data_IF_978078015980
#
_entry.id   IF_978078015980
#
_cell.length_a   1.000
_cell.length_b   1.000
_cell.length_c   1.000
_cell.angle_alpha   90.00
_cell.angle_beta   90.00
_cell.angle_gamma   90.00
#
_symmetry.space_group_name_H-M   'P 1'
#
loop_
_entity.id
_entity.type
_entity.pdbx_description
1 polymer ?
#
# COMPACT_ATOMS: atom_id res chain seq x y z
N UNK A 1 11.41 -2.46 -19.23
CA UNK A 1 10.55 -1.50 -19.41
C UNK A 1 9.52 -1.98 -18.18
N UNK A 2 8.57 -3.02 -17.79
CA UNK A 2 7.79 -2.78 -16.46
C UNK A 2 8.60 -2.87 -15.41
N UNK A 3 9.79 -3.05 -15.50
CA UNK A 3 10.41 -3.06 -13.95
C UNK A 3 10.41 -1.21 -14.13
N UNK A 4 11.07 -1.38 -14.76
CA UNK A 4 11.56 0.41 -14.45
C UNK A 4 10.46 1.33 -14.24
N UNK A 5 9.21 1.05 -15.18
CA UNK A 5 7.71 1.72 -14.06
C UNK A 5 7.45 1.40 -12.96
N UNK A 6 7.79 -0.06 -12.17
CA UNK A 6 7.49 -0.21 -10.99
C UNK A 6 8.34 0.36 -10.19
N UNK A 7 9.36 0.41 -10.60
CA UNK A 7 10.84 1.29 -10.08
C UNK A 7 9.84 3.12 -9.71
N UNK A 8 9.59 3.26 -10.91
CA UNK A 8 9.12 4.80 -11.03
C UNK A 8 8.09 4.91 -10.16
N UNK A 9 7.10 3.64 -9.92
CA UNK A 9 6.08 3.92 -9.33
C UNK A 9 6.29 3.96 -7.66
N UNK A 10 7.13 3.20 -7.14
CA UNK A 10 7.26 3.06 -5.86
C UNK A 10 7.88 4.39 -5.96
N UNK A 11 8.80 5.40 -6.46
CA UNK A 11 9.41 6.70 -5.63
C UNK A 11 8.31 7.45 -6.08
N UNK A 12 6.93 7.38 -6.67
CA UNK A 12 5.76 7.93 -6.86
C UNK A 12 4.80 7.72 -5.74
N UNK A 13 4.82 6.45 -5.05
CA UNK A 13 4.65 6.24 -4.13
C UNK A 13 4.92 6.68 -2.80
N UNK A 14 6.30 6.58 -2.28
CA UNK A 14 6.93 6.76 -1.55
C UNK A 14 6.92 8.28 -1.66
N UNK A 15 7.40 9.45 -2.61
CA UNK A 15 7.34 10.57 -2.56
C UNK A 15 5.51 11.52 -2.60
N UNK A 16 4.85 10.55 -2.55
CA UNK A 16 3.60 10.73 -2.97
C UNK A 16 3.40 10.98 -0.63
N UNK A 17 3.85 9.90 -0.27
CA UNK A 17 3.15 9.19 1.06
C UNK A 17 4.02 10.34 1.93
N UNK A 18 5.45 10.64 1.47
CA UNK A 18 6.05 11.85 2.37
C UNK A 18 5.60 12.72 1.98
N UNK A 19 5.48 14.02 1.08
CA UNK A 19 4.24 15.03 0.67
C UNK A 19 3.60 14.88 1.71
N UNK A 20 2.06 13.67 1.71
CA UNK A 20 1.28 13.88 2.66
C UNK A 20 0.99 13.77 4.21
N UNK A 21 1.66 12.63 4.20
CA UNK A 21 2.30 12.74 6.00
C UNK A 21 3.03 14.26 6.11
N UNK A 22 4.00 14.81 5.82
CA UNK A 22 4.92 16.06 6.59
C UNK A 22 3.84 17.03 6.57
N UNK A 23 2.93 16.75 5.31
CA UNK A 23 1.87 17.77 5.52
C UNK A 23 0.90 18.17 6.65
N UNK A 24 0.51 16.25 6.57
CA UNK A 24 -0.81 16.50 7.74
C UNK A 24 0.38 17.11 9.34
N UNK A 25 2.01 17.03 9.02
CA UNK A 25 2.53 16.97 10.54
C UNK A 25 3.04 15.77 11.35
N UNK A 26 3.37 14.59 10.60
CA UNK A 26 3.65 13.50 11.34
C UNK A 26 4.92 13.94 11.54
N UNK A 27 5.16 13.10 13.11
CA UNK A 27 6.24 13.15 13.81
C UNK A 27 6.84 14.33 14.05
N UNK A 28 6.12 15.86 14.12
CA UNK A 28 6.45 17.20 14.31
C UNK A 28 7.29 16.92 15.90
N UNK A 29 7.89 18.53 16.06
CA UNK A 29 8.27 18.96 17.42
C UNK A 29 7.44 18.52 18.38
N UNK A 30 6.17 19.17 18.32
CA UNK A 30 4.83 18.91 19.52
C UNK A 30 4.47 17.25 18.70
N UNK A 31 5.01 16.56 18.65
CA UNK A 31 3.78 15.47 18.28
C UNK A 31 3.24 14.86 19.56
N UNK A 32 2.08 14.27 19.60
CA UNK A 32 1.27 14.45 18.44
C UNK A 32 0.04 15.56 18.63
N UNK A 33 0.34 16.48 19.10
CA UNK A 33 -0.27 17.79 19.61
C UNK A 33 -0.34 18.04 18.31
N UNK A 34 0.13 19.05 17.13
CA UNK A 34 0.64 19.61 15.96
C UNK A 34 -0.05 18.57 14.63
N UNK A 35 -0.15 17.53 14.95
CA UNK A 35 -0.77 15.88 13.96
C UNK A 35 -2.02 16.94 13.04
N UNK A 36 -2.60 17.04 12.01
CA UNK A 36 -3.55 17.49 11.63
C UNK A 36 -3.66 18.77 10.96
N UNK A 37 -2.47 19.39 11.33
CA UNK A 37 -2.14 20.83 10.49
C UNK A 37 -3.35 21.66 9.20
N UNK A 38 -2.94 20.17 8.32
CA UNK A 38 -3.40 20.28 6.59
C UNK A 38 -4.95 20.35 6.65
N UNK A 39 -5.54 19.77 7.59
CA UNK A 39 -7.27 20.26 7.87
C UNK A 39 -7.65 21.61 8.64
N UNK A 40 -6.25 22.17 9.58
CA UNK A 40 -7.19 23.42 9.61
C UNK A 40 -7.15 24.65 8.77
N UNK A 41 -7.72 25.74 8.99
CA UNK A 41 -7.87 27.13 7.79
C UNK A 41 -6.40 27.41 7.81
N UNK A 42 -5.88 27.05 8.84
CA UNK A 42 -4.41 28.57 8.47
C UNK A 42 -3.03 27.52 8.25
N UNK A 43 -3.07 27.67 7.10
CA UNK A 43 -2.48 26.48 5.64
C UNK A 43 -1.39 27.45 5.79
N UNK A 44 -0.27 27.31 6.31
CA UNK A 44 1.36 28.34 6.23
C UNK A 44 1.74 27.52 4.78
N UNK A 45 2.05 28.24 4.14
CA UNK A 45 2.59 27.49 2.61
C UNK A 45 3.82 26.74 2.64
N UNK A 46 3.57 25.19 2.38
CA UNK A 46 4.40 24.51 2.62
C UNK A 46 5.37 23.96 1.40
N UNK A 47 6.78 24.68 0.98
CA UNK A 47 7.22 24.40 -0.02
C UNK A 47 8.34 23.43 -0.15
N UNK A 48 7.73 22.61 -0.86
CA UNK A 48 8.35 21.37 -1.21
C UNK A 48 8.60 21.01 -1.92
N UNK A 49 9.81 22.22 -2.23
CA UNK A 49 10.73 22.35 -3.57
C UNK A 49 11.15 20.85 -4.42
N UNK A 50 12.18 19.91 -3.91
CA UNK A 50 12.49 19.21 -4.72
C UNK A 50 11.68 17.98 -4.56
N UNK A 51 10.89 17.59 -3.37
CA UNK A 51 10.17 16.55 -3.39
C UNK A 51 9.07 16.61 -4.53
N UNK A 52 8.57 17.60 -4.48
CA UNK A 52 7.29 17.79 -5.59
C UNK A 52 7.93 17.39 -6.60
N UNK A 53 8.86 18.22 -7.30
CA UNK A 53 9.58 17.97 -8.45
C UNK A 53 9.57 16.72 -8.98
N UNK A 54 10.36 15.65 -8.08
CA UNK A 54 10.78 13.98 -7.93
C UNK A 54 9.62 13.39 -8.46
N UNK A 55 8.42 13.79 -7.65
CA UNK A 55 7.35 12.96 -7.94
C UNK A 55 6.74 13.35 -9.12
N UNK A 56 6.59 14.62 -9.80
CA UNK A 56 6.23 15.17 -11.02
C UNK A 56 6.91 14.13 -12.09
N UNK A 57 7.90 14.34 -12.01
CA UNK A 57 9.04 14.02 -12.97
C UNK A 57 8.78 12.59 -12.99
N UNK A 58 9.01 11.66 -12.17
CA UNK A 58 8.74 10.24 -12.02
C UNK A 58 7.10 9.67 -12.30
N UNK A 59 6.01 10.51 -12.18
CA UNK A 59 5.07 9.84 -12.52
C UNK A 59 4.74 10.09 -14.33
N UNK A 60 5.41 11.52 -14.61
CA UNK A 60 5.52 11.72 -16.01
C UNK A 60 6.04 10.78 -17.15
N UNK A 61 7.39 10.46 -16.21
CA UNK A 61 7.96 9.10 -16.88
C UNK A 61 7.47 7.71 -16.64
N UNK A 62 7.15 8.00 -15.78
CA UNK A 62 5.83 6.48 -15.73
C UNK A 62 4.51 6.15 -16.85
N UNK A 63 4.39 7.53 -16.38
CA UNK A 63 3.22 7.79 -17.62
C UNK A 63 3.45 7.36 -19.15
N UNK A 64 4.18 8.20 -19.43
CA UNK A 64 5.03 8.01 -21.25
C UNK A 64 5.97 6.72 -21.61
N UNK A 65 6.20 6.01 -20.32
CA UNK A 65 6.93 4.83 -20.87
C UNK A 65 5.64 3.57 -20.25
N UNK A 66 4.17 4.19 -19.60
CA UNK A 66 3.43 2.45 -19.61
C UNK A 66 2.66 3.25 -21.33
N UNK A 67 2.47 4.44 -21.94
CA UNK A 67 2.12 4.39 -22.95
C UNK A 67 2.92 3.61 -24.23
N UNK A 68 3.76 4.11 -24.35
CA UNK A 68 4.84 2.74 -25.14
C UNK A 68 4.93 1.13 -24.26
N UNK A 69 4.86 0.53 -23.54
CA UNK A 69 4.48 -0.50 -22.88
C UNK A 69 2.89 -1.03 -23.60
N UNK A 70 2.05 -0.41 -23.47
CA UNK A 70 1.17 -0.94 -23.74
C UNK A 70 0.80 -0.76 -25.21
N UNK A 71 1.33 0.27 -26.29
CA UNK A 71 1.72 -0.04 -27.51
C UNK A 71 2.62 -1.26 -27.94
N UNK A 72 3.70 -1.38 -27.16
CA UNK A 72 4.23 -2.81 -26.93
C UNK A 72 3.65 -3.96 -27.17
N UNK A 73 2.65 -4.29 -26.36
CA UNK A 73 2.38 -5.33 -25.76
C UNK A 73 0.88 -5.47 -26.99
N UNK A 74 0.36 -4.43 -27.45
CA UNK A 74 -0.78 -4.67 -28.76
C UNK A 74 -0.19 -4.21 -29.79
N UNK A 75 0.69 -4.78 -30.51
CA UNK A 75 1.37 -5.09 -31.86
C UNK A 75 2.60 -5.23 -31.57
N UNK A 76 3.20 -6.55 -32.90
CA UNK A 76 2.22 -6.50 -34.16
C UNK A 76 1.06 -8.00 -33.74
N UNK A 77 2.14 -8.93 -32.90
CA UNK A 77 1.30 -9.86 -32.10
C UNK A 77 0.86 -9.58 -30.64
N UNK A 78 -0.32 -9.51 -30.31
CA UNK A 78 -1.04 -8.98 -28.97
C UNK A 78 -0.25 -10.18 -27.72
N UNK A 79 0.76 -9.92 -26.85
CA UNK A 79 1.17 -10.81 -25.74
C UNK A 79 -0.16 -10.37 -24.95
N UNK A 80 -1.71 -10.95 -25.14
CA UNK A 80 -2.73 -10.88 -24.30
C UNK A 80 -2.61 -11.03 -22.67
N UNK A 81 -2.18 -11.95 -22.28
CA UNK A 81 -1.87 -11.39 -20.69
C UNK A 81 -1.25 -9.99 -20.09
N UNK A 82 -0.07 -10.46 -20.91
CA UNK A 82 0.42 -8.67 -20.79
C UNK A 82 -0.31 -7.30 -20.89
N UNK A 83 -0.91 -7.04 -22.08
CA UNK A 83 -1.41 -6.39 -22.59
C UNK A 83 -2.74 -5.90 -21.98
N UNK A 84 -3.32 -7.08 -21.23
CA UNK A 84 -3.78 -6.55 -20.44
C UNK A 84 -3.87 -5.68 -18.74
N UNK A 85 -2.78 -6.49 -18.42
CA UNK A 85 -2.14 -5.82 -17.24
C UNK A 85 -1.98 -4.07 -17.16
N UNK A 86 -1.23 -4.19 -18.37
CA UNK A 86 -0.15 -2.53 -19.13
C UNK A 86 -1.63 -2.01 -19.40
N UNK A 87 -2.88 -2.17 -20.13
CA UNK A 87 -3.57 -1.42 -20.25
C UNK A 87 -4.06 -0.96 -18.64
N UNK A 88 -4.94 -1.53 -17.85
CA UNK A 88 -5.38 -1.62 -16.56
C UNK A 88 -4.51 -0.64 -15.88
N UNK A 89 -3.14 -1.01 -16.26
CA UNK A 89 -1.87 -0.04 -15.34
C UNK A 89 -2.30 1.45 -16.03
N UNK A 90 -2.75 1.60 -17.42
CA UNK A 90 -2.43 3.15 -18.42
C UNK A 90 -3.76 3.57 -17.41
N UNK A 91 -5.01 3.19 -17.51
CA UNK A 91 -6.42 3.10 -17.14
C UNK A 91 -5.96 3.89 -15.63
N UNK A 92 -5.18 3.13 -14.78
CA UNK A 92 -5.05 3.59 -13.17
C UNK A 92 -4.16 4.69 -13.34
N UNK A 93 -3.59 4.56 -13.97
CA UNK A 93 -2.20 6.43 -14.09
C UNK A 93 -3.12 7.45 -14.27
N UNK A 94 -4.38 7.04 -15.86
CA UNK A 94 -5.48 8.33 -15.79
C UNK A 94 -5.73 8.57 -15.35
N UNK A 95 -7.01 7.53 -14.16
CA UNK A 95 -7.72 7.79 -12.95
C UNK A 95 -7.06 8.65 -11.68
N UNK A 96 -5.70 8.04 -11.69
CA UNK A 96 -5.40 8.64 -10.60
C UNK A 96 -4.73 10.24 -10.56
N UNK A 97 -4.23 10.48 -12.26
CA UNK A 97 -4.05 11.92 -12.88
C UNK A 97 -5.23 13.01 -12.56
N UNK A 98 -6.88 12.58 -12.72
CA UNK A 98 -8.10 13.13 -12.23
C UNK A 98 -8.14 13.15 -11.26
N UNK A 99 -7.97 12.47 -10.29
CA UNK A 99 -8.03 12.08 -9.12
C UNK A 99 -7.04 13.15 -8.63
N UNK A 100 -6.05 13.59 -8.95
CA UNK A 100 -5.18 14.57 -8.68
C UNK A 100 -5.57 15.74 -8.21
N UNK A 101 -6.53 16.25 -9.27
CA UNK A 101 -7.48 17.56 -9.15
C UNK A 101 -8.14 17.76 -7.69
N UNK A 102 -9.04 16.67 -7.35
CA UNK A 102 -9.64 16.68 -5.92
C UNK A 102 -8.88 16.89 -4.90
N UNK A 103 -7.36 15.99 -4.90
CA UNK A 103 -6.55 15.75 -4.23
C UNK A 103 -6.16 17.36 -3.18
N UNK A 104 -5.93 18.40 -3.93
CA UNK A 104 -6.29 19.53 -3.53
C UNK A 104 -7.14 19.91 -1.96
N UNK A 105 -8.34 19.06 -1.85
CA UNK A 105 -8.82 19.27 -0.41
C UNK A 105 -8.52 18.52 0.36
N UNK A 106 -7.62 18.23 1.48
CA UNK A 106 -7.29 16.93 1.98
C UNK A 106 -8.03 16.26 2.92
N UNK A 107 -9.57 17.21 3.30
CA UNK A 107 -10.52 17.06 4.09
C UNK A 107 -11.14 15.85 3.60
N UNK A 108 -11.01 15.45 2.45
CA UNK A 108 -11.96 14.47 1.59
C UNK A 108 -11.23 12.97 1.84
N UNK A 109 -11.66 12.21 2.80
CA UNK A 109 -11.05 11.17 3.31
C UNK A 109 -10.79 9.67 2.34
N UNK A 110 -11.82 9.93 1.21
CA UNK A 110 -12.29 8.89 0.25
C UNK A 110 -10.93 9.36 -1.08
N UNK A 111 -10.98 10.61 -1.21
CA UNK A 111 -9.74 11.07 -2.47
C UNK A 111 -8.32 10.95 -1.90
N UNK A 112 -8.13 11.01 -0.44
CA UNK A 112 -6.71 10.72 -0.29
C UNK A 112 -6.64 9.17 0.15
N UNK A 113 -7.77 8.14 0.01
CA UNK A 113 -8.05 6.85 0.28
C UNK A 113 -7.50 6.06 -1.08
N UNK A 114 -8.22 6.64 -2.20
CA UNK A 114 -8.15 6.07 -3.46
C UNK A 114 -6.47 6.58 -4.12
N UNK A 115 -6.09 7.60 -3.66
CA UNK A 115 -4.80 7.57 -4.26
C UNK A 115 -4.04 6.57 -3.73
N UNK A 116 -3.74 6.45 -2.35
CA UNK A 116 -3.05 5.52 -2.01
C UNK A 116 -3.46 4.20 -2.47
N UNK A 117 -4.35 3.55 -1.98
CA UNK A 117 -4.94 1.99 -2.92
C UNK A 117 -4.52 2.36 -4.52
N UNK A 118 -4.53 3.01 -5.24
CA UNK A 118 -3.97 3.22 -6.32
C UNK A 118 -2.64 2.93 -6.74
N UNK A 119 -2.10 4.14 -5.87
CA UNK A 119 -0.44 3.97 -5.98
C UNK A 119 0.12 2.51 -6.01
N UNK A 120 -0.36 1.91 -4.79
CA UNK A 120 -0.20 0.49 -4.32
C UNK A 120 -0.63 -0.15 -6.36
N UNK A 121 -1.35 0.01 -6.01
CA UNK A 121 -2.32 -0.44 -7.98
C UNK A 121 -0.52 -0.16 -8.52
N UNK A 122 -0.23 1.04 -8.79
CA UNK A 122 0.58 0.98 -9.90
C UNK A 122 1.90 0.13 -9.81
N UNK A 123 2.48 -0.38 -8.97
CA UNK A 123 3.16 -1.09 -8.16
C UNK A 123 2.77 -2.89 -8.61
N UNK A 124 2.06 -2.96 -7.86
CA UNK A 124 1.53 -4.27 -8.51
C UNK A 124 1.08 -4.24 -9.82
N UNK A 125 0.61 -3.83 -10.46
CA UNK A 125 0.17 -3.91 -11.94
C UNK A 125 1.31 -3.75 -13.17
N UNK A 126 1.96 -2.49 -12.38
CA UNK A 126 3.67 -3.29 -13.20
C UNK A 126 4.33 -4.33 -13.12
N UNK A 127 3.90 -5.10 -11.92
CA UNK A 127 4.76 -5.87 -11.37
C UNK A 127 4.11 -7.63 -12.03
N UNK A 128 3.04 -7.48 -12.42
CA UNK A 128 2.04 -8.27 -13.05
C UNK A 128 2.12 -8.21 -14.29
N UNK A 129 2.50 -6.87 -15.24
CA UNK A 129 2.86 -7.28 -16.61
C UNK A 129 4.31 -7.60 -16.65
N UNK A 130 5.40 -7.23 -16.19
CA UNK A 130 6.51 -7.60 -15.88
C UNK A 130 6.48 -9.24 -15.94
N UNK A 131 5.68 -10.12 -14.75
CA UNK A 131 5.32 -11.36 -14.61
C UNK A 131 4.85 -12.05 -15.97
N UNK A 132 3.79 -11.12 -16.84
CA UNK A 132 3.14 -11.77 -17.73
C UNK A 132 4.08 -11.70 -19.16
N UNK A 133 5.00 -10.73 -19.11
CA UNK A 133 5.74 -10.68 -20.23
C UNK A 133 6.78 -11.60 -20.17
N UNK A 134 7.61 -12.28 -18.62
CA UNK A 134 8.46 -13.03 -18.45
C UNK A 134 7.67 -14.48 -18.63
N UNK A 135 7.13 -15.06 -19.52
CA UNK A 135 6.13 -15.74 -19.64
C UNK A 135 6.49 -16.85 -20.98
N UNK A 136 7.71 -17.31 -21.08
CA UNK A 136 7.89 -18.22 -21.87
C UNK A 136 8.39 -19.71 -21.45
N UNK A 137 7.74 -19.70 -20.18
CA UNK A 137 8.15 -20.83 -19.73
C UNK A 137 6.79 -21.54 -18.94
N UNK A 138 5.98 -22.23 -19.19
CA UNK A 138 4.99 -22.90 -18.54
C UNK A 138 5.58 -24.15 -17.78
N UNK A 139 5.14 -23.54 -16.49
CA UNK A 139 5.73 -24.01 -15.22
C UNK A 139 4.07 -24.84 -15.18
N UNK A 140 3.92 -26.17 -15.69
CA UNK A 140 2.99 -27.26 -15.23
C UNK A 140 3.17 -27.70 -13.62
N UNK A 141 2.39 -26.61 -12.78
CA UNK A 141 2.51 -27.21 -11.23
C UNK A 141 2.04 -28.66 -10.89
N UNK A 142 3.11 -28.72 -10.24
CA UNK A 142 2.74 -29.95 -9.36
C UNK A 142 1.60 -29.82 -8.80
N UNK A 143 0.94 -30.97 -8.03
CA UNK A 143 -0.18 -30.97 -7.55
C UNK A 143 0.48 -30.49 -6.05
N UNK A 144 -0.36 -29.09 -5.33
CA UNK A 144 0.21 -29.21 -3.92
C UNK A 144 -1.33 -29.13 -3.78
N UNK A 145 -1.22 -29.79 -2.54
CA UNK A 145 -2.25 -30.00 -1.43
C UNK A 145 -3.55 -29.26 -1.27
N UNK A 146 -4.54 -29.34 -1.22
CA UNK A 146 -5.75 -28.32 -1.11
C UNK A 146 -5.27 -27.29 0.07
N UNK A 147 -4.63 -27.51 1.18
CA UNK A 147 -4.51 -26.98 2.44
C UNK A 147 -3.57 -26.04 2.06
N UNK A 148 -2.69 -26.12 1.48
CA UNK A 148 -1.72 -24.75 1.30
C UNK A 148 -2.32 -23.72 0.10
N UNK A 149 -2.72 -23.89 -0.75
CA UNK A 149 -3.75 -23.32 -1.71
C UNK A 149 -4.64 -22.22 -0.52
N UNK A 150 -5.46 -23.27 0.29
CA UNK A 150 -6.42 -22.21 1.29
C UNK A 150 -5.65 -21.40 1.92
N UNK A 151 -4.70 -21.63 2.79
CA UNK A 151 -4.11 -20.68 3.31
C UNK A 151 -3.21 -19.58 3.06
N UNK A 152 -2.66 -20.04 1.53
CA UNK A 152 -2.13 -18.42 0.73
C UNK A 152 -3.51 -17.82 0.85
N UNK A 153 -4.65 -18.31 -0.05
CA UNK A 153 -5.70 -17.43 -0.04
C UNK A 153 -6.66 -16.74 1.16
N UNK A 154 -6.17 -16.93 2.19
CA UNK A 154 -7.23 -16.77 3.44
C UNK A 154 -6.37 -15.42 3.60
N UNK A 155 -4.60 -15.65 3.67
CA UNK A 155 -3.35 -14.80 3.96
C UNK A 155 -3.33 -13.52 3.02
N UNK A 156 -3.94 -13.45 1.41
CA UNK A 156 -3.88 -12.41 0.61
C UNK A 156 -5.44 -12.04 0.60
N UNK A 157 -6.21 -12.48 1.21
CA UNK A 157 -7.63 -11.93 1.93
C UNK A 157 -7.49 -11.03 2.86
N UNK A 158 -6.83 -11.59 4.16
CA UNK A 158 -6.36 -10.57 5.31
C UNK A 158 -5.12 -9.86 4.57
N UNK A 159 -4.36 -10.06 3.99
CA UNK A 159 -3.66 -9.00 3.36
C UNK A 159 -4.44 -7.74 3.02
N UNK A 160 -5.27 -7.90 2.08
CA UNK A 160 -6.17 -7.29 1.50
C UNK A 160 -6.77 -6.25 2.14
N UNK A 161 -7.10 -6.83 3.05
CA UNK A 161 -7.93 -6.20 4.26
C UNK A 161 -7.12 -5.25 4.85
N UNK A 162 -5.75 -5.41 5.30
CA UNK A 162 -4.67 -5.12 6.15
C UNK A 162 -4.23 -3.51 5.58
N UNK A 163 -3.80 -4.06 4.30
CA UNK A 163 -3.51 -2.42 3.32
C UNK A 163 -4.58 -1.55 3.31
N UNK A 164 -5.83 -2.33 2.84
CA UNK A 164 -7.44 -1.65 3.17
C UNK A 164 -7.22 -0.70 4.43
N UNK A 165 -7.66 -0.98 5.72
CA UNK A 165 -7.20 -0.45 6.80
C UNK A 165 -6.25 0.35 7.29
N UNK A 166 -5.20 -0.19 6.38
CA UNK A 166 -3.79 1.08 6.73
C UNK A 166 -3.78 2.14 6.04
N UNK A 167 -4.12 2.37 4.50
CA UNK A 167 -4.82 2.95 3.61
C UNK A 167 -5.45 4.00 4.17
N UNK A 168 -6.86 3.13 4.72
CA UNK A 168 -7.86 4.26 5.71
C UNK A 168 -7.25 5.21 6.77
N UNK A 169 -6.14 4.55 7.78
CA UNK A 169 -6.18 5.01 8.59
C UNK A 169 -5.05 5.95 7.94
N UNK A 170 -4.22 6.31 7.49
CA UNK A 170 -3.39 7.29 6.53
C UNK A 170 -4.43 8.21 5.99
N UNK A 171 -5.72 7.88 5.45
CA UNK A 171 -6.40 8.65 4.66
C UNK A 171 -7.28 9.84 5.62
N UNK A 172 -7.83 9.09 6.31
CA UNK A 172 -8.89 9.68 7.74
C UNK A 172 -7.18 10.34 8.83
N UNK A 173 -6.15 10.55 8.70
CA UNK A 173 -4.96 11.09 9.20
C UNK A 173 -5.73 10.37 11.02
N UNK A 174 -5.52 8.84 11.27
CA UNK A 174 -5.75 8.52 12.45
C UNK A 174 -4.74 7.93 13.26
N UNK A 175 -3.71 8.05 12.79
CA UNK A 175 -2.14 7.69 13.14
C UNK A 175 -1.95 7.68 14.95
N UNK A 176 -2.46 8.85 15.35
CA UNK A 176 -2.48 8.99 16.56
C UNK A 176 -3.29 8.77 17.78
N UNK A 177 -4.20 8.08 17.17
CA UNK A 177 -5.46 7.20 17.93
C UNK A 177 -4.84 6.22 18.87
N UNK A 178 -3.62 5.55 18.20
CA UNK A 178 -2.76 4.79 18.94
C UNK A 178 -1.65 4.32 18.72
N UNK A 179 -0.45 5.20 19.95
CA UNK A 179 0.84 4.88 19.91
C UNK A 179 1.53 4.08 20.54
N UNK A 180 0.41 2.84 21.47
CA UNK A 180 1.02 1.87 22.28
C UNK A 180 0.96 0.53 21.45
N UNK A 181 1.20 -0.31 21.36
CA UNK A 181 1.68 -1.52 21.27
C UNK A 181 1.78 -2.97 22.29
N UNK A 182 1.20 -3.91 22.65
CA UNK A 182 0.50 -4.30 21.12
C UNK A 182 -1.23 -3.62 21.01
N UNK A 183 -1.51 -3.23 22.30
CA UNK A 183 -2.93 -2.95 22.30
C UNK A 183 -3.25 -1.59 22.28
N UNK A 184 -4.50 -0.96 22.50
CA UNK A 184 -4.33 0.60 22.50
C UNK A 184 -4.84 0.91 24.18
N UNK A 185 -4.72 2.25 24.16
CA UNK A 185 -5.05 2.73 25.78
C UNK A 185 -6.98 2.98 25.79
N UNK A 186 -7.24 3.62 24.74
CA UNK A 186 -8.67 3.57 24.56
C UNK A 186 -9.57 2.43 24.66
N UNK A 187 -10.47 2.69 25.25
CA UNK A 187 -11.79 1.57 25.00
C UNK A 187 -12.49 1.49 23.53
N UNK A 188 -12.10 0.87 22.91
CA UNK A 188 -12.20 0.58 21.68
C UNK A 188 -13.57 -0.36 21.47
N UNK A 189 -14.45 0.09 22.46
CA UNK A 189 -15.84 -0.21 22.29
C UNK A 189 -16.41 -0.12 20.48
N UNK A 190 -17.63 -0.38 20.51
CA UNK A 190 -18.19 -0.37 18.76
C UNK A 190 -19.42 0.71 19.50
N UNK A 191 -19.21 2.13 19.66
CA UNK A 191 -19.65 2.45 19.99
C UNK A 191 -20.01 3.52 18.06
N UNK A 192 -21.41 3.88 18.34
CA UNK A 192 -21.51 4.67 17.38
C UNK A 192 -20.82 5.77 16.11
N UNK A 193 -19.87 6.63 16.99
CA UNK A 193 -18.60 7.02 17.17
C UNK A 193 -17.78 6.63 16.30
N UNK A 194 -17.01 5.35 16.78
CA UNK A 194 -16.35 4.57 16.49
C UNK A 194 -16.32 4.03 15.05
N UNK A 195 -17.72 4.04 14.78
CA UNK A 195 -18.49 3.49 13.33
C UNK A 195 -18.72 4.89 12.06
N UNK A 196 -18.90 6.18 12.58
CA UNK A 196 -18.50 7.30 11.76
C UNK A 196 -17.24 7.43 11.26
N UNK A 197 -15.70 7.20 11.78
CA UNK A 197 -15.01 6.93 11.28
C UNK A 197 -14.51 6.00 9.98
N UNK A 198 -15.91 5.24 9.78
CA UNK A 198 -15.76 4.36 8.72
C UNK A 198 -16.71 4.95 7.36
N UNK A 199 -16.99 6.07 7.50
CA UNK A 199 -18.13 6.84 7.05
C UNK A 199 -16.85 7.12 5.51
N UNK A 200 -17.41 6.45 4.34
CA UNK A 200 -16.46 6.95 3.18
C UNK A 200 -16.82 8.46 2.75
N UNK A 201 -17.77 8.81 3.15
CA UNK A 201 -18.36 10.42 2.62
C UNK A 201 -17.42 11.74 3.54
N UNK A 202 -17.07 11.16 4.71
CA UNK A 202 -16.58 12.11 5.87
C UNK A 202 -15.64 12.79 5.05
N UNK A 203 -16.20 14.45 5.51
CA UNK A 203 -15.27 15.49 5.37
C UNK A 203 -14.74 15.94 6.45
N UNK A 204 -13.23 15.16 6.97
CA UNK A 204 -12.82 15.60 8.46
C UNK A 204 -12.54 17.55 8.64
N UNK A 205 -12.63 17.59 9.59
CA UNK A 205 -12.45 18.84 10.41
C UNK A 205 -11.44 18.57 11.22
N UNK A 206 -10.69 17.63 11.96
CA UNK A 206 -9.79 17.67 12.33
C UNK A 206 -9.21 16.16 12.33
N UNK A 207 -8.15 16.03 12.52
CA UNK A 207 -7.05 14.25 12.73
C UNK A 207 -7.67 13.47 14.24
N UNK A 208 -7.63 12.09 13.93
CA UNK A 208 -7.66 11.81 14.94
C UNK A 208 -7.11 12.08 16.36
N UNK A 209 -7.87 12.23 17.58
CA UNK A 209 -7.19 12.76 18.85
C UNK A 209 -6.49 11.35 18.82
N UNK A 210 -5.33 10.99 20.46
CA UNK A 210 -4.92 10.32 21.23
C UNK A 210 -6.01 9.54 21.87
N UNK A 211 -6.52 7.88 21.94
CA UNK A 211 -7.13 7.04 22.54
C UNK A 211 -8.86 7.49 22.03
N UNK A 212 -8.85 7.92 20.61
CA UNK A 212 -9.96 8.27 19.79
C UNK A 212 -10.44 6.43 19.51
N UNK A 213 -11.72 6.30 19.95
CA UNK A 213 -12.69 5.09 19.74
C UNK A 213 -12.35 4.52 18.47
N UNK A 214 -12.80 5.48 17.63
CA UNK A 214 -12.86 5.29 15.74
C UNK A 214 -11.49 4.28 15.27
N UNK A 215 -10.51 5.81 15.52
CA UNK A 215 -9.34 5.60 15.13
C UNK A 215 -8.32 4.30 15.89
N UNK A 216 -8.54 4.03 16.94
CA UNK A 216 -8.44 3.00 17.69
C UNK A 216 -8.82 1.37 17.49
N UNK A 217 -10.18 1.45 17.26
CA UNK A 217 -10.75 0.12 16.20
C UNK A 217 -9.49 0.00 14.98
N UNK A 218 -9.69 0.84 14.24
CA UNK A 218 -8.96 1.06 12.86
C UNK A 218 -7.62 0.47 13.11
N UNK A 219 -6.75 0.66 14.20
CA UNK A 219 -5.29 0.63 14.09
C UNK A 219 -5.27 -1.36 14.64
N UNK A 220 -6.53 -1.34 15.71
CA UNK A 220 -6.41 -3.00 16.11
C UNK A 220 -7.26 -3.91 15.25
N UNK A 221 -7.84 -3.68 14.27
CA UNK A 221 -8.17 -4.36 13.35
C UNK A 221 -6.89 -4.41 12.12
N UNK A 222 -6.21 -3.61 12.20
CA UNK A 222 -5.18 -3.46 11.06
C UNK A 222 -4.12 -3.94 11.86
N UNK A 223 -3.63 -4.69 13.30
CA UNK A 223 -2.78 -5.07 13.78
C UNK A 223 -3.21 -6.25 13.73
N UNK A 224 -4.84 -6.89 13.60
CA UNK A 224 -5.03 -8.43 14.16
C UNK A 224 -5.12 -8.88 12.61
N UNK A 225 -5.67 -8.25 11.72
CA UNK A 225 -5.61 -9.05 9.90
C UNK A 225 -3.64 -8.84 10.09
N UNK A 226 -2.88 -7.55 10.46
CA UNK A 226 -1.61 -8.04 10.12
C UNK A 226 -0.78 -9.36 10.27
N UNK A 227 -1.17 -10.03 12.39
CA UNK A 227 -1.02 -10.98 12.47
C UNK A 227 -1.36 -12.13 11.44
N UNK A 228 -2.94 -12.03 11.04
CA UNK A 228 -3.46 -13.07 10.65
C UNK A 228 -2.27 -13.44 9.23
N UNK A 229 -2.05 -11.55 8.49
CA UNK A 229 -0.77 -12.38 7.26
C UNK A 229 0.21 -13.01 7.58
N UNK A 230 0.95 -12.49 8.70
CA UNK A 230 2.25 -12.72 9.14
C UNK A 230 2.16 -14.73 9.35
N UNK A 231 1.11 -14.91 10.00
CA UNK A 231 1.05 -16.34 10.49
C UNK A 231 0.97 -16.98 9.29
N UNK A 232 0.27 -16.72 8.34
CA UNK A 232 -0.40 -17.10 6.99
C UNK A 232 -0.04 -17.13 5.70
N UNK A 233 0.56 -16.34 5.59
CA UNK A 233 1.61 -16.53 4.07
C UNK A 233 2.74 -16.61 4.62
N UNK A 234 3.34 -16.04 6.20
CA UNK A 234 4.44 -16.66 6.44
C UNK A 234 5.14 -18.16 6.74
N UNK A 235 3.96 -18.64 6.97
CA UNK A 235 3.99 -20.25 6.77
C UNK A 235 3.73 -21.20 5.64
N UNK A 236 2.47 -20.13 4.46
CA UNK A 236 2.85 -20.56 2.75
C UNK A 236 3.95 -20.40 2.36
N UNK A 237 4.65 -19.23 2.58
CA UNK A 237 5.76 -18.95 1.95
C UNK A 237 7.31 -20.06 2.58
N UNK A 238 7.41 -20.08 3.60
CA UNK A 238 8.25 -21.08 4.24
C UNK A 238 7.64 -22.44 3.58
N UNK A 239 6.59 -23.41 3.88
CA UNK A 239 6.34 -24.41 3.07
C UNK A 239 6.63 -24.45 1.58
N UNK A 240 7.21 -23.15 1.04
CA UNK A 240 7.39 -23.12 -1.21
C UNK A 240 8.84 -22.84 -0.42
N UNK A 241 9.46 -22.69 0.29
CA UNK A 241 10.95 -23.10 0.01
C UNK A 241 11.78 -23.80 -0.32
N UNK A 242 11.22 -25.27 -0.34
CA UNK A 242 11.46 -26.94 -0.89
C UNK A 242 11.52 -26.97 -2.24
N UNK A 243 11.24 -25.87 -2.98
CA UNK A 243 10.61 -25.89 -4.07
C UNK A 243 11.49 -24.87 -5.59
N UNK A 244 12.23 -25.61 -5.91
CA UNK A 244 13.56 -24.50 -6.57
C UNK A 244 12.75 -23.49 -7.17
N UNK A 245 11.52 -23.66 -7.81
CA UNK A 245 10.79 -22.46 -8.74
C UNK A 245 10.31 -21.83 -7.81
N UNK A 246 9.68 -21.65 -6.85
CA UNK A 246 9.26 -21.10 -5.52
C UNK A 246 10.09 -20.30 -4.66
N UNK A 247 11.13 -21.13 -4.50
CA UNK A 247 12.01 -20.32 -3.23
C UNK A 247 12.39 -18.99 -3.81
N UNK A 248 12.26 -18.42 -5.12
CA UNK A 248 12.97 -16.63 -4.95
C UNK A 248 11.88 -16.05 -4.20
N UNK A 249 10.26 -16.10 -4.82
CA UNK A 249 9.25 -15.54 -4.62
C UNK A 249 8.97 -15.90 -2.95
N UNK A 250 9.21 -17.21 -2.61
CA UNK A 250 8.87 -17.38 -1.17
C UNK A 250 9.93 -16.46 0.18
N UNK A 251 11.14 -16.20 -0.29
CA UNK A 251 12.13 -15.81 0.42
C UNK A 251 12.20 -14.19 0.10
N UNK A 252 11.57 -13.61 -0.86
CA UNK A 252 11.31 -12.39 -0.81
C UNK A 252 10.23 -11.96 -0.05
N UNK A 253 8.90 -12.78 0.17
CA UNK A 253 7.70 -12.85 0.73
C UNK A 253 8.09 -12.62 2.15
N UNK A 254 8.65 -13.58 2.77
CA UNK A 254 9.47 -13.81 4.12
C UNK A 254 10.12 -12.54 4.37
N UNK A 255 11.11 -12.25 3.41
CA UNK A 255 12.37 -10.97 3.63
C UNK A 255 11.03 -9.59 3.95
N UNK A 256 10.52 -9.58 3.40
CA UNK A 256 9.15 -8.51 3.25
C UNK A 256 8.09 -8.18 4.48
N UNK A 257 8.00 -9.56 4.58
CA UNK A 257 6.93 -9.58 6.04
C UNK A 257 7.67 -9.28 7.57
N UNK A 258 9.04 -9.52 7.05
CA UNK A 258 9.63 -9.68 8.76
C UNK A 258 10.22 -7.68 8.42
N UNK A 259 10.43 -7.26 7.46
CA UNK A 259 10.48 -5.87 7.36
C UNK A 259 9.62 -5.34 7.34
N UNK A 260 8.29 -5.50 6.72
CA UNK A 260 6.65 -4.36 7.22
C UNK A 260 6.38 -4.47 8.83
N UNK A 261 6.57 -6.01 9.60
CA UNK A 261 6.34 -5.98 10.49
C UNK A 261 7.32 -5.49 11.51
N UNK A 262 8.36 -4.99 11.39
CA UNK A 262 9.87 -4.04 11.83
C UNK A 262 9.83 -2.71 11.59
N UNK A 263 9.17 -2.24 10.60
CA UNK A 263 8.60 -0.83 10.34
C UNK A 263 7.68 -0.51 11.24
N UNK A 264 6.81 -1.10 10.95
CA UNK A 264 5.17 -1.35 11.90
C UNK A 264 5.68 -1.04 13.21
N UNK A 265 6.53 -1.86 13.92
CA UNK A 265 6.89 -1.79 15.24
C UNK A 265 7.57 -0.68 15.79
N UNK A 266 8.67 -0.56 15.27
CA UNK A 266 9.39 0.44 15.06
C UNK A 266 9.11 1.94 14.96
N UNK A 267 7.88 2.15 14.05
CA UNK A 267 7.15 3.43 13.73
C UNK A 267 6.73 4.05 14.84
N UNK A 268 6.01 2.92 15.12
CA UNK A 268 4.98 3.33 16.61
C UNK A 268 6.26 3.68 17.81
N UNK A 269 6.97 2.37 17.98
CA UNK A 269 8.07 2.70 18.57
C UNK A 269 8.74 4.29 19.21
N UNK A 270 9.13 4.72 18.11
CA UNK A 270 9.40 5.68 17.46
C UNK A 270 8.50 7.44 17.69
N UNK A 271 7.54 7.17 18.36
CA UNK A 271 6.29 8.20 17.80
C UNK A 271 5.44 8.68 16.51
N UNK A 272 5.66 7.99 15.54
CA UNK A 272 5.34 7.74 14.01
C UNK A 272 6.76 8.18 13.44
N UNK A 273 8.21 8.20 13.34
CA UNK A 273 8.64 8.57 12.44
C UNK A 273 8.28 8.69 10.91
N UNK A 274 8.51 9.63 10.70
CA UNK A 274 7.39 9.73 9.27
C UNK A 274 8.26 8.87 8.13
N UNK A 275 9.79 8.89 7.81
CA UNK A 275 10.61 7.89 7.21
C UNK A 275 10.41 6.26 7.57
N UNK A 276 9.95 6.26 8.77
CA UNK A 276 10.09 4.47 8.98
C UNK A 276 8.45 4.09 8.82
N UNK A 277 7.54 5.20 8.38
CA UNK A 277 6.24 5.37 7.96
C UNK A 277 5.96 5.49 6.57
N UNK A 278 6.65 5.98 5.90
CA UNK A 278 6.49 6.27 4.30
C UNK A 278 7.48 4.34 4.14
N UNK A 279 8.57 3.68 4.47
CA UNK A 279 9.32 2.65 4.29
C UNK A 279 8.18 1.42 4.73
N UNK A 280 7.67 1.66 5.64
CA UNK A 280 6.14 0.48 6.06
C UNK A 280 5.50 0.32 4.23
N UNK A 281 5.17 1.48 4.26
CA UNK A 281 3.91 1.71 3.21
C UNK A 281 4.99 1.01 1.64
N UNK A 282 6.16 1.65 1.76
CA UNK A 282 6.61 1.03 0.01
C UNK A 282 7.21 -0.27 0.66
N UNK A 283 7.57 -0.58 1.57
CA UNK A 283 7.76 -2.33 2.07
C UNK A 283 6.50 -2.95 1.96
N UNK A 284 5.31 -2.75 2.34
CA UNK A 284 3.97 -3.18 1.72
C UNK A 284 3.39 -3.45 0.58
N UNK A 285 3.80 -2.31 -0.32
CA UNK A 285 3.92 -2.43 -1.74
C UNK A 285 4.48 -3.65 -2.86
N UNK A 286 5.68 -3.59 -2.25
CA UNK A 286 6.37 -4.57 -2.36
C UNK A 286 6.31 -6.11 -2.23
N UNK A 287 6.03 -6.35 -1.03
CA UNK A 287 5.30 -7.83 -0.06
C UNK A 287 3.89 -7.98 -1.48
N UNK A 288 3.28 -6.72 -1.20
CA UNK A 288 1.87 -7.24 -2.29
C UNK A 288 2.38 -7.88 -4.07
N UNK A 289 3.18 -7.00 -4.49
CA UNK A 289 4.12 -7.80 -5.51
C UNK A 289 4.73 -8.99 -5.20
N UNK A 290 5.35 -9.19 -4.67
CA UNK A 290 6.39 -10.52 -4.13
C UNK A 290 5.21 -11.94 -4.23
N UNK A 291 4.01 -11.44 -3.20
CA UNK A 291 2.33 -12.59 -2.87
C UNK A 291 2.38 -12.90 -4.41
N UNK A 292 2.03 -11.66 -5.06
CA UNK A 292 1.74 -11.84 -6.70
C UNK A 292 2.58 -12.74 -7.41
N UNK A 293 3.91 -12.96 -6.87
CA UNK A 293 4.91 -13.52 -7.96
C UNK A 293 4.46 -15.03 -7.26
N UNK A 294 4.27 -15.17 -5.76
CA UNK A 294 4.44 -16.67 -4.95
C UNK A 294 2.77 -17.18 -5.98
N UNK A 295 1.71 -16.51 -5.91
CA UNK A 295 0.47 -16.88 -6.44
C UNK A 295 0.13 -17.41 -7.79
N UNK A 296 1.28 -16.32 -8.72
CA UNK A 296 1.56 -17.63 -10.43
C UNK A 296 1.51 -18.99 -10.44
N UNK A 297 2.48 -19.24 -9.25
CA UNK A 297 3.26 -20.83 -9.24
C UNK A 297 1.97 -21.86 -9.20
N UNK A 298 1.09 -21.35 -8.55
CA UNK A 298 -0.33 -21.83 -7.47
C UNK A 298 -1.64 -22.06 -8.87
N UNK A 299 -1.77 -21.43 -10.03
CA UNK A 299 -2.61 -21.11 -11.08
C UNK A 299 -2.04 -22.00 -12.11
N UNK A 300 -3.10 -22.90 -11.92
CA UNK A 300 -3.21 -23.94 -12.38
C UNK A 300 -4.10 -23.66 -14.18
#
# INVERSE_FOLDING_TARGET
>A
MALIIGALSLVVVAVSAYLRLDAAGLGCVDWPACYGRILSQDLQPLHYGFPRLLHRFAASAALVLTCVLVWRCLRPQPLLPAARHAVLLLLLMLALSALGFFSADPRRALVGFLNIIGGLGLVTFSWRVAMAAASSAAYRGGHEGVAKVVLLRVGVFALTITVVLGAWIGATYSASACLTLPLCEANASLSADALRVMDPLVKLTAAGVPGEAGGALLHLLHRGFALTVLLTLGWAAAANLKQSATRPSAVAVLGFLVAVAGLGGAAVMSGLSLLLVVGHGVVAALLLAAVAALLRHQRK
#
